data_IF_840464472640
#
_entry.id   IF_840464472640
#
_cell.length_a   1.000
_cell.length_b   1.000
_cell.length_c   1.000
_cell.angle_alpha   90.00
_cell.angle_beta   90.00
_cell.angle_gamma   90.00
#
_symmetry.space_group_name_H-M   'P 1'
#
loop_
_entity.id
_entity.type
_entity.pdbx_description
1 polymer ?
#
# COMPACT_ATOMS: atom_id res chain seq x y z
N UNK A 1 -10.05 -10.31 -10.76
CA UNK A 1 -9.68 -8.72 -10.97
C UNK A 1 -8.04 -8.80 -10.66
N UNK A 2 -7.86 -7.96 -11.23
CA UNK A 2 -6.41 -7.75 -11.18
C UNK A 2 -5.77 -6.74 -10.60
N UNK A 3 -5.03 -6.61 -9.45
CA UNK A 3 -4.94 -5.49 -8.74
C UNK A 3 -3.42 -5.33 -8.52
N UNK A 4 -2.41 -3.82 -9.33
CA UNK A 4 -0.92 -3.60 -9.07
C UNK A 4 -1.18 -3.06 -7.46
N UNK A 5 0.15 -3.66 -6.86
CA UNK A 5 0.52 -2.59 -5.83
C UNK A 5 1.64 -2.70 -5.67
N UNK A 6 2.12 -1.19 -5.17
CA UNK A 6 3.37 -0.96 -5.39
C UNK A 6 3.30 -0.26 -3.72
N UNK A 7 4.89 0.21 -3.81
CA UNK A 7 5.03 0.90 -2.15
C UNK A 7 6.68 1.90 -2.35
N UNK A 8 7.13 2.55 -1.56
CA UNK A 8 8.08 3.00 -0.92
C UNK A 8 8.68 3.75 -2.74
N UNK A 9 7.56 3.76 -3.51
CA UNK A 9 9.06 4.76 -4.93
C UNK A 9 9.78 5.71 -4.80
N UNK A 10 9.98 6.41 -4.01
CA UNK A 10 10.42 7.64 -3.24
C UNK A 10 11.19 8.32 -4.83
N UNK A 11 10.26 9.24 -5.26
CA UNK A 11 10.17 10.02 -6.37
C UNK A 11 10.66 9.63 -7.52
N UNK A 12 10.64 7.83 -7.93
CA UNK A 12 10.95 7.44 -8.91
C UNK A 12 9.57 7.05 -9.56
N UNK A 13 9.00 8.70 -10.03
CA UNK A 13 7.68 8.29 -10.77
C UNK A 13 7.50 8.17 -12.17
N UNK A 14 8.36 8.09 -12.97
CA UNK A 14 8.68 6.81 -14.17
C UNK A 14 8.21 5.73 -13.82
N UNK A 15 8.68 5.03 -12.87
CA UNK A 15 8.25 3.63 -12.75
C UNK A 15 6.82 3.51 -12.59
N UNK A 16 5.97 4.72 -12.24
CA UNK A 16 4.83 4.75 -11.83
C UNK A 16 3.64 4.51 -13.14
N UNK A 17 4.17 5.66 -13.76
CA UNK A 17 3.47 5.50 -15.16
C UNK A 17 3.66 4.64 -16.07
N UNK A 18 5.27 4.18 -16.09
CA UNK A 18 5.49 2.79 -16.73
C UNK A 18 4.80 1.36 -16.13
N UNK A 19 4.15 1.30 -14.96
CA UNK A 19 3.20 0.25 -15.03
C UNK A 19 2.13 0.34 -14.94
N UNK A 20 1.24 1.68 -15.54
CA UNK A 20 -0.11 1.85 -16.00
C UNK A 20 0.36 1.50 -17.21
N UNK A 21 1.19 1.78 -18.13
CA UNK A 21 0.98 1.24 -19.36
C UNK A 21 1.48 0.06 -19.70
N UNK A 22 2.20 -0.43 -18.73
CA UNK A 22 2.52 -2.31 -18.70
C UNK A 22 1.07 -3.21 -18.36
N UNK A 23 0.69 -2.45 -17.24
CA UNK A 23 -0.72 -3.01 -16.79
C UNK A 23 -1.98 -2.44 -17.25
N UNK A 24 -2.64 -2.13 -18.82
CA UNK A 24 -3.50 -1.09 -18.87
C UNK A 24 -4.92 -1.87 -18.56
N UNK A 25 -5.29 -3.05 -18.37
CA UNK A 25 -6.37 -3.79 -17.85
C UNK A 25 -6.40 -3.84 -16.49
N UNK A 26 -5.53 -3.46 -15.30
CA UNK A 26 -5.71 -3.15 -13.97
C UNK A 26 -7.03 -2.79 -13.56
N UNK A 27 -7.79 -3.39 -12.83
CA UNK A 27 -8.00 -2.85 -12.36
C UNK A 27 -8.72 -1.85 -10.99
N UNK A 28 -7.18 -2.28 -10.32
CA UNK A 28 -7.02 -1.23 -9.05
C UNK A 28 -5.22 -0.52 -9.02
N UNK A 29 -4.80 0.48 -9.14
CA UNK A 29 -3.26 0.02 -8.93
C UNK A 29 -3.52 1.04 -6.98
N UNK A 30 -2.55 0.39 -6.52
CA UNK A 30 -2.87 0.99 -5.09
C UNK A 30 -0.96 0.98 -4.80
N UNK A 31 -1.05 2.49 -4.13
CA UNK A 31 0.35 2.68 -3.45
C UNK A 31 0.32 2.66 -1.91
N UNK A 32 1.27 2.08 -1.09
CA UNK A 32 1.16 2.13 0.39
C UNK A 32 2.37 2.79 1.14
N UNK A 33 2.41 3.91 0.06
CA UNK A 33 3.41 5.35 0.79
C UNK A 33 4.45 5.44 0.54
N UNK A 34 4.94 6.60 0.45
CA UNK A 34 6.43 7.11 0.39
C UNK A 34 6.14 7.41 -1.22
N UNK A 35 5.49 8.19 -1.32
CA UNK A 35 5.63 8.30 -3.50
C UNK A 35 6.39 9.45 -3.11
N UNK A 36 6.58 10.56 -2.19
CA UNK A 36 6.95 11.91 -2.01
C UNK A 36 6.48 12.75 -3.06
N UNK A 37 5.32 12.90 -3.25
CA UNK A 37 4.62 13.74 -4.33
C UNK A 37 2.75 13.59 -3.82
N UNK A 38 2.32 14.66 -4.77
CA UNK A 38 0.86 14.86 -4.17
C UNK A 38 0.03 13.98 -5.14
N UNK A 39 -0.94 12.93 -4.67
CA UNK A 39 -2.16 12.70 -5.66
C UNK A 39 -2.49 13.46 -6.54
N UNK A 40 -2.74 14.53 -7.12
CA UNK A 40 -2.76 14.79 -8.81
C UNK A 40 -1.87 14.70 -9.34
N UNK A 41 -0.61 14.03 -9.03
CA UNK A 41 0.51 13.85 -9.72
C UNK A 41 -0.08 12.39 -10.24
N UNK A 42 -0.89 11.43 -9.72
CA UNK A 42 -1.06 9.80 -10.16
C UNK A 42 -2.40 9.78 -9.76
N UNK A 43 -3.58 10.45 -10.84
CA UNK A 43 -5.15 10.37 -10.08
C UNK A 43 -5.23 8.59 -10.26
N UNK A 44 -4.79 7.86 -11.30
CA UNK A 44 -5.34 6.64 -11.70
C UNK A 44 -4.06 5.21 -10.44
N UNK A 45 -3.49 6.19 -9.12
CA UNK A 45 -3.54 5.46 -7.84
C UNK A 45 -4.20 5.51 -7.11
N UNK A 46 -4.88 5.15 -5.93
CA UNK A 46 -5.06 5.10 -4.71
C UNK A 46 -3.49 5.05 -3.66
N UNK A 47 -3.31 6.41 -3.03
CA UNK A 47 -1.85 6.58 -2.58
C UNK A 47 -2.67 6.77 -0.74
N UNK A 48 -1.73 6.24 -0.39
CA UNK A 48 -1.69 6.44 1.51
C UNK A 48 -0.37 7.10 2.02
N UNK A 49 -0.55 7.84 2.86
CA UNK A 49 0.80 8.57 3.52
C UNK A 49 1.45 7.72 4.02
N UNK A 50 2.65 7.86 3.57
CA UNK A 50 4.21 7.37 4.18
C UNK A 50 4.64 8.57 5.37
N UNK A 51 5.76 7.94 6.36
CA UNK A 51 6.35 8.68 7.19
C UNK A 51 7.26 9.88 6.18
N UNK A 52 7.50 9.73 4.59
CA UNK A 52 8.41 10.78 3.96
C UNK A 52 6.84 11.59 3.15
N UNK A 53 6.07 11.30 3.54
CA UNK A 53 4.78 11.95 2.65
C UNK A 53 4.23 13.64 3.64
N UNK A 54 4.64 13.73 4.29
CA UNK A 54 4.11 14.76 5.45
C UNK A 54 4.12 16.11 4.94
N UNK A 55 4.52 16.39 3.71
CA UNK A 55 4.01 17.77 2.83
C UNK A 55 3.13 17.40 1.92
N UNK A 56 2.24 16.63 1.67
CA UNK A 56 1.20 16.53 0.68
C UNK A 56 -0.05 15.88 1.45
N UNK A 57 -1.38 16.25 0.88
CA UNK A 57 -2.32 16.01 1.99
C UNK A 57 -3.30 14.60 1.03
N UNK A 58 -2.26 13.32 2.00
CA UNK A 58 -2.82 11.98 1.68
C UNK A 58 -3.23 11.42 3.06
N UNK A 59 -4.40 10.54 2.34
CA UNK A 59 -4.81 9.79 3.67
C UNK A 59 -3.83 8.57 4.70
N UNK A 60 -4.23 8.77 5.63
CA UNK A 60 -3.18 7.69 6.47
C UNK A 60 -3.23 6.26 6.26
N UNK A 61 -4.79 6.04 6.13
CA UNK A 61 -5.21 4.67 5.41
C UNK A 61 -6.38 4.62 4.57
N UNK A 62 -6.79 3.78 4.25
CA UNK A 62 -7.76 3.07 3.20
C UNK A 62 -8.46 1.96 3.31
N UNK A 63 -9.30 1.85 3.13
CA UNK A 63 -10.43 0.60 3.28
C UNK A 63 -10.99 0.07 1.87
N UNK A 64 -10.64 -0.36 1.26
CA UNK A 64 -11.44 -0.46 -0.12
C UNK A 64 -11.91 -2.34 -0.06
N UNK A 65 -13.15 -2.22 -0.67
CA UNK A 65 -13.91 -3.77 -1.40
C UNK A 65 -12.88 -3.71 -2.67
N UNK A 66 -12.44 -4.84 -2.40
CA UNK A 66 -12.03 -5.43 -3.66
C UNK A 66 -12.20 -6.54 -4.00
N UNK A 67 -12.44 -7.82 -5.10
CA UNK A 67 -12.77 -8.80 -5.32
C UNK A 67 -13.66 -9.35 -4.57
N UNK A 68 -14.15 -9.21 -3.39
CA UNK A 68 -14.88 -9.89 -2.55
C UNK A 68 -14.23 -9.97 -1.06
N UNK A 69 -13.55 -9.25 -1.58
CA UNK A 69 -12.28 -9.34 -0.03
C UNK A 69 -12.36 -7.46 0.31
N UNK A 70 -12.19 -7.18 1.46
CA UNK A 70 -11.59 -5.70 2.34
C UNK A 70 -10.42 -5.32 2.70
N UNK A 71 -9.94 -4.55 2.15
CA UNK A 71 -8.57 -4.47 2.09
C UNK A 71 -8.39 -3.19 2.42
N UNK A 72 -6.89 -3.27 3.81
CA UNK A 72 -6.66 -2.33 4.36
C UNK A 72 -5.54 -1.64 3.46
N UNK A 73 -5.25 -0.49 2.95
CA UNK A 73 -4.07 -0.24 2.26
C UNK A 73 -3.62 1.34 3.53
N UNK A 74 -2.40 0.92 3.91
CA UNK A 74 -2.03 1.15 4.92
C UNK A 74 0.10 1.03 4.80
N UNK A 75 0.79 2.42 5.05
CA UNK A 75 1.89 2.68 4.84
C UNK A 75 3.19 1.53 5.77
N UNK A 76 2.27 1.22 7.24
CA UNK A 76 2.57 0.71 8.59
C UNK A 76 3.34 1.45 9.36
N UNK A 77 4.18 2.77 9.16
CA UNK A 77 4.98 3.65 9.87
C UNK A 77 4.76 3.68 11.17
N UNK A 78 3.28 3.94 11.17
CA UNK A 78 2.07 3.92 12.41
C UNK A 78 2.57 2.92 13.50
N UNK A 79 3.16 1.67 13.27
CA UNK A 79 3.22 0.83 14.42
C UNK A 79 4.43 0.60 14.73
N UNK A 80 4.70 -0.31 16.20
CA UNK A 80 6.00 -0.67 16.40
C UNK A 80 6.55 -1.33 15.82
N UNK A 81 7.99 -1.26 15.32
CA UNK A 81 8.65 -2.00 14.87
C UNK A 81 8.51 -3.55 15.20
N UNK A 82 8.62 -4.12 16.80
CA UNK A 82 8.25 -5.11 17.31
C UNK A 82 6.72 -6.02 17.20
N UNK A 83 6.12 -5.20 16.85
CA UNK A 83 4.40 -5.41 16.98
C UNK A 83 3.80 -5.16 15.70
N UNK A 84 4.80 -4.95 14.56
CA UNK A 84 4.23 -4.31 13.58
C UNK A 84 2.88 -5.37 13.19
N UNK A 85 3.35 -6.43 12.73
CA UNK A 85 2.22 -7.74 12.44
C UNK A 85 0.61 -7.77 13.34
N UNK A 86 1.53 -7.69 14.47
CA UNK A 86 -0.01 -7.79 15.17
C UNK A 86 -0.73 -6.59 15.24
N UNK A 87 -0.30 -5.91 15.42
CA UNK A 87 -0.96 -4.09 15.08
C UNK A 87 -1.78 -3.97 14.30
N UNK A 88 -0.85 -4.56 12.95
CA UNK A 88 -1.53 -4.22 11.50
C UNK A 88 -2.87 -5.06 11.46
N UNK A 89 -2.71 -6.50 12.21
CA UNK A 89 -3.76 -7.78 12.04
C UNK A 89 -4.94 -6.79 12.92
N UNK A 90 -4.75 -6.04 13.90
CA UNK A 90 -5.89 -5.17 15.08
C UNK A 90 -6.62 -4.77 14.66
N UNK A 91 -5.68 -4.00 13.85
CA UNK A 91 -6.39 -2.48 12.92
C UNK A 91 -7.20 -3.25 11.89
N UNK A 92 -6.59 -4.29 10.98
CA UNK A 92 -7.69 -4.47 10.20
C UNK A 92 -8.95 -5.23 10.38
N UNK A 93 -8.82 -6.11 11.69
CA UNK A 93 -9.97 -6.36 12.03
C UNK A 93 -11.05 -5.66 12.53
N UNK A 94 -10.37 -4.88 13.17
CA UNK A 94 -11.52 -3.79 13.85
C UNK A 94 -12.63 -3.02 12.24
N UNK A 95 -11.68 -2.99 11.47
CA UNK A 95 -12.06 -2.69 10.17
C UNK A 95 -13.01 -3.75 9.27
N UNK A 96 -12.73 -4.85 9.75
CA UNK A 96 -13.77 -5.73 9.13
C UNK A 96 -12.59 -6.04 7.54
N UNK A 97 -11.15 -5.87 7.71
CA UNK A 97 -10.22 -6.36 6.48
C UNK A 97 -9.78 -7.07 6.76
N UNK A 98 -9.50 -8.18 5.72
CA UNK A 98 -9.20 -9.48 5.61
C UNK A 98 -7.88 -9.94 4.52
N UNK A 99 -7.48 -8.28 4.25
CA UNK A 99 -6.22 -8.15 3.74
C UNK A 99 -5.89 -7.49 3.75
N UNK A 100 -3.97 -7.30 3.98
CA UNK A 100 -3.82 -6.01 3.87
C UNK A 100 -2.60 -5.49 3.35
N UNK A 101 -2.37 -4.50 3.10
CA UNK A 101 -1.43 -3.97 1.71
C UNK A 101 -0.28 -2.97 2.38
N UNK A 102 0.77 -3.34 2.49
CA UNK A 102 1.95 -2.17 3.26
C UNK A 102 2.65 -1.89 2.70
N UNK A 103 3.97 -1.27 3.09
CA UNK A 103 5.00 -0.97 2.96
C UNK A 103 6.13 -0.80 4.14
N UNK A 104 6.74 0.31 3.79
CA UNK A 104 7.73 0.81 4.78
C UNK A 104 8.69 -0.04 5.12
N UNK A 105 8.79 -1.44 5.56
CA UNK A 105 10.13 -1.93 5.61
C UNK A 105 11.07 -2.57 4.42
N UNK A 106 10.52 -2.54 3.55
CA UNK A 106 11.30 -2.45 1.98
C UNK A 106 11.20 -3.66 1.66
N UNK A 107 10.70 -4.68 2.48
CA UNK A 107 11.11 -6.21 2.38
C UNK A 107 9.79 -6.86 1.60
N UNK A 108 10.13 -7.51 0.72
CA UNK A 108 8.61 -8.12 0.86
C UNK A 108 8.57 -9.31 0.79
N UNK A 109 6.67 -9.54 0.59
CA UNK A 109 6.28 -9.96 2.17
C UNK A 109 4.69 -10.69 1.89
N UNK A 110 4.51 -11.54 2.13
CA UNK A 110 2.92 -12.56 1.31
C UNK A 110 2.95 -13.54 2.29
N UNK A 111 2.39 -13.37 3.27
CA UNK A 111 1.79 -13.97 4.70
C UNK A 111 0.55 -14.14 5.23
N UNK A 112 -0.43 -15.20 5.80
CA UNK A 112 -1.66 -15.25 6.07
C UNK A 112 -1.27 -15.31 7.60
N UNK A 113 -2.02 -14.38 8.25
CA UNK A 113 -1.68 -14.56 9.64
C UNK A 113 -2.88 -14.16 10.26
N UNK A 114 -3.42 -14.94 11.40
CA UNK A 114 -4.70 -15.02 12.30
C UNK A 114 -5.89 -14.57 11.41
N UNK A 115 -6.26 -15.62 10.12
CA UNK A 115 -6.93 -14.92 8.86
C UNK A 115 -6.63 -13.79 7.99
N UNK A 116 -6.16 -13.07 8.08
CA UNK A 116 -5.75 -11.71 7.53
C UNK A 116 -4.82 -11.90 6.57
N UNK A 117 -4.44 -11.63 5.11
CA UNK A 117 -3.10 -11.89 4.29
C UNK A 117 -2.69 -10.42 4.61
N UNK A 118 -0.95 -10.35 4.77
CA UNK A 118 -0.51 -9.86 4.51
C UNK A 118 0.46 -9.68 3.32
N UNK A 119 0.33 -8.27 2.58
CA UNK A 119 0.95 -8.13 1.55
C UNK A 119 1.64 -7.27 1.40
N UNK A 120 3.16 -7.20 1.54
CA UNK A 120 3.79 -6.17 1.06
C UNK A 120 4.77 -6.09 -0.14
N UNK A 121 5.03 -5.27 -1.13
CA UNK A 121 5.53 -5.53 -1.93
C UNK A 121 6.53 -4.97 -2.54
N UNK A 122 7.76 -4.76 -0.93
CA UNK A 122 8.46 -4.18 -1.49
C UNK A 122 8.94 -2.60 -1.89
N UNK A 123 9.94 -2.26 -1.97
CA UNK A 123 10.40 -0.95 -2.20
C UNK A 123 10.90 -0.88 -3.63
N UNK A 124 9.82 -0.05 -4.71
CA UNK A 124 9.67 -0.27 -6.28
C UNK A 124 11.30 0.45 -6.35
N UNK A 125 11.47 1.17 -5.35
CA UNK A 125 13.42 2.14 -5.54
C UNK A 125 14.27 1.45 -5.44
N UNK A 126 14.29 0.69 -4.55
CA UNK A 126 14.96 -0.24 -3.67
C UNK A 126 14.92 -2.03 -3.93
N UNK A 127 14.03 -2.17 -4.90
CA UNK A 127 14.05 -3.80 -4.52
C UNK A 127 15.24 -4.26 -5.70
#
# INVERSE_FOLDING_TARGET
MKVVVVSDSHGRDDLLYDLQEQYPNADAFLHCGDVEAPQENFPGYLIVQGNNDYYYDLPAHRVLPLGGHRVLLIHSHQFSYRKRDQQMIEFAKERGCDVVCYGHTHVADNRMKDGVLLLNPGSLRYS
#
